data_IF_785979477050
#
_entry.id   IF_785979477050
#
_cell.length_a   1.000
_cell.length_b   1.000
_cell.length_c   1.000
_cell.angle_alpha   90.00
_cell.angle_beta   90.00
_cell.angle_gamma   90.00
#
_symmetry.space_group_name_H-M   'P 1'
#
loop_
_entity.id
_entity.type
_entity.pdbx_description
1 polymer ?
#
# COMPACT_ATOMS: atom_id res chain seq x y z
N UNK A 1 -0.95 8.39 11.65
CA UNK A 1 -0.32 7.56 10.40
C UNK A 1 -1.06 8.21 9.06
N UNK A 2 0.28 9.11 8.37
CA UNK A 2 -0.31 9.08 6.52
C UNK A 2 -0.09 8.39 5.49
N UNK A 3 -1.30 8.08 5.73
CA UNK A 3 -1.35 6.69 4.13
C UNK A 3 -2.27 8.50 3.30
N UNK A 4 -1.92 7.87 2.23
CA UNK A 4 -1.93 9.28 1.33
C UNK A 4 -3.51 8.59 0.44
N UNK A 5 -4.52 8.65 1.15
CA UNK A 5 -5.58 8.33 0.55
C UNK A 5 -6.31 9.76 0.34
N UNK A 6 -6.12 10.65 0.84
CA UNK A 6 -6.92 12.14 0.48
C UNK A 6 -6.75 13.20 -0.81
N UNK A 7 -5.26 12.61 -1.08
CA UNK A 7 -4.79 13.44 -2.26
C UNK A 7 -4.90 12.99 -3.39
N UNK A 8 -5.61 13.12 -4.22
CA UNK A 8 -5.96 12.95 -5.68
C UNK A 8 -4.58 12.91 -6.64
N UNK A 9 -4.36 12.24 -7.18
CA UNK A 9 -3.77 12.29 -8.09
C UNK A 9 -3.03 10.99 -8.88
N UNK A 10 -3.76 10.43 -10.13
CA UNK A 10 -4.32 9.14 -10.34
C UNK A 10 -3.39 9.63 -12.26
N UNK A 11 -2.14 8.62 -12.15
CA UNK A 11 -1.67 9.07 -13.53
C UNK A 11 -1.20 7.62 -14.10
N UNK A 12 -2.48 7.49 -15.33
CA UNK A 12 -2.24 6.52 -16.09
C UNK A 12 -1.27 6.58 -17.40
N UNK A 13 -0.64 4.90 -17.31
CA UNK A 13 0.29 4.84 -18.22
C UNK A 13 0.80 3.16 -18.16
N UNK A 14 0.16 3.02 -19.30
CA UNK A 14 0.66 1.25 -20.42
C UNK A 14 1.39 1.65 -21.81
N UNK A 15 2.43 1.32 -21.73
CA UNK A 15 3.09 0.79 -23.07
C UNK A 15 3.92 0.01 -23.04
N UNK A 16 3.49 -1.04 -23.45
CA UNK A 16 4.05 -2.58 -23.68
C UNK A 16 4.75 -2.26 -24.87
N UNK A 17 5.99 -3.53 -25.18
CA UNK A 17 6.69 -3.82 -26.41
C UNK A 17 7.28 -5.54 -26.21
N UNK A 18 6.78 -6.08 -26.77
CA UNK A 18 6.82 -7.45 -27.22
C UNK A 18 7.99 -7.37 -28.15
N UNK A 19 9.30 -8.00 -27.64
CA UNK A 19 10.15 -8.80 -28.50
C UNK A 19 10.47 -10.27 -27.80
N UNK A 20 10.38 -10.79 -29.48
CA UNK A 20 11.35 -11.93 -29.45
C UNK A 20 12.66 -12.26 -29.70
N UNK A 21 13.55 -12.95 -29.24
CA UNK A 21 14.33 -13.36 -29.82
C UNK A 21 15.00 -14.71 -29.27
N UNK A 22 15.29 -15.29 -30.23
CA UNK A 22 15.62 -16.98 -31.16
C UNK A 22 17.23 -16.98 -30.37
N UNK A 23 17.56 -17.94 -30.17
CA UNK A 23 18.60 -18.93 -29.62
C UNK A 23 19.91 -18.74 -30.71
N UNK A 24 20.79 -18.19 -29.77
CA UNK A 24 22.41 -18.21 -30.34
C UNK A 24 22.83 -17.99 -28.76
N UNK A 25 23.60 -19.34 -28.60
CA UNK A 25 25.19 -19.29 -27.48
C UNK A 25 26.13 -18.20 -27.98
N UNK A 26 26.02 -17.47 -27.30
CA UNK A 26 27.70 -16.58 -27.13
C UNK A 26 27.74 -15.86 -25.77
N UNK A 27 28.92 -16.53 -25.29
CA UNK A 27 29.77 -15.46 -24.46
C UNK A 27 28.73 -14.25 -22.92
N UNK A 28 29.67 -15.08 -21.90
CA UNK A 28 29.41 -14.20 -20.62
C UNK A 28 29.88 -13.11 -21.02
N UNK A 29 28.80 -11.68 -21.15
CA UNK A 29 29.55 -10.74 -21.17
C UNK A 29 29.02 -10.35 -19.62
N UNK A 30 29.72 -9.55 -19.00
CA UNK A 30 30.22 -8.61 -17.44
C UNK A 30 28.47 -7.85 -17.86
N UNK A 31 28.03 -7.99 -17.34
CA UNK A 31 26.84 -6.59 -17.15
C UNK A 31 27.61 -5.64 -16.40
N UNK A 32 26.86 -4.48 -17.19
CA UNK A 32 27.48 -3.29 -17.07
C UNK A 32 26.85 -2.88 -15.43
N UNK A 33 28.07 -2.54 -14.31
CA UNK A 33 27.95 -2.72 -13.09
C UNK A 33 26.10 -2.37 -12.49
N UNK A 34 25.35 -3.54 -12.27
CA UNK A 34 24.21 -3.36 -11.07
C UNK A 34 24.94 -2.88 -9.97
N UNK A 35 24.67 -2.05 -9.06
CA UNK A 35 25.52 -2.00 -7.52
C UNK A 35 25.20 -3.01 -6.42
N UNK A 36 26.52 -3.65 -6.21
CA UNK A 36 26.43 -4.54 -5.59
C UNK A 36 25.45 -4.03 -4.21
N UNK A 37 25.12 -5.06 -3.37
CA UNK A 37 24.14 -4.92 -2.41
C UNK A 37 25.07 -3.82 -1.21
N UNK A 38 26.08 -3.89 -1.20
CA UNK A 38 27.27 -3.46 -0.44
C UNK A 38 27.37 -2.04 -1.41
N UNK A 39 27.25 -1.59 -2.17
CA UNK A 39 26.99 -0.26 -2.64
C UNK A 39 26.19 0.48 -2.52
N UNK A 40 24.97 -0.09 -3.04
CA UNK A 40 23.81 0.62 -2.63
C UNK A 40 23.12 0.84 -1.03
N UNK A 41 23.52 -0.13 0.21
CA UNK A 41 23.24 -0.08 1.51
C UNK A 41 24.45 1.32 1.99
N UNK A 42 25.98 1.50 1.14
CA UNK A 42 26.80 2.55 1.61
C UNK A 42 26.17 4.13 0.84
N UNK A 43 25.37 3.80 0.24
CA UNK A 43 24.53 4.99 -0.70
C UNK A 43 23.42 5.56 0.17
N UNK A 44 22.37 4.07 0.64
CA UNK A 44 21.67 4.86 1.11
C UNK A 44 21.88 5.34 2.56
N UNK A 45 22.42 4.86 3.34
CA UNK A 45 23.66 4.78 4.71
C UNK A 45 23.56 6.55 4.54
N UNK A 46 24.91 7.30 3.60
CA UNK A 46 24.76 8.51 2.66
C UNK A 46 23.49 9.22 2.50
N UNK A 47 22.35 8.76 2.51
CA UNK A 47 20.55 9.56 2.10
C UNK A 47 20.29 9.93 3.81
N UNK A 48 20.94 9.33 4.94
CA UNK A 48 20.03 9.42 6.17
C UNK A 48 20.11 10.96 6.74
N UNK A 49 18.78 11.42 6.99
CA UNK A 49 18.82 13.08 7.72
C UNK A 49 18.39 12.54 9.30
N UNK A 50 19.14 12.72 10.36
CA UNK A 50 18.55 12.76 11.56
C UNK A 50 17.58 13.45 12.03
N UNK A 51 17.06 14.73 11.93
CA UNK A 51 15.93 15.29 11.43
C UNK A 51 14.54 15.18 10.99
N UNK A 52 14.59 14.03 9.77
CA UNK A 52 13.87 13.00 8.96
C UNK A 52 13.36 12.26 9.73
N UNK A 53 14.64 11.61 10.58
CA UNK A 53 14.60 10.21 11.48
C UNK A 53 13.29 10.78 12.47
N UNK A 54 13.73 11.77 13.31
CA UNK A 54 12.60 12.21 14.49
C UNK A 54 11.32 12.18 14.15
N UNK A 55 11.06 12.66 12.69
CA UNK A 55 10.02 13.40 12.66
C UNK A 55 9.10 11.70 12.07
N UNK A 56 9.93 10.65 11.13
CA UNK A 56 9.21 9.76 10.71
C UNK A 56 9.05 8.48 12.15
N UNK A 57 9.81 8.66 13.01
CA UNK A 57 10.04 7.73 14.39
C UNK A 57 8.58 8.43 15.22
N UNK A 58 8.39 9.39 14.93
CA UNK A 58 6.77 9.90 15.61
C UNK A 58 5.63 9.14 14.59
N UNK A 59 5.66 8.82 13.72
CA UNK A 59 4.48 8.21 12.92
C UNK A 59 5.03 6.87 12.86
N UNK A 60 5.88 6.32 13.36
CA UNK A 60 6.86 4.69 13.26
C UNK A 60 7.24 4.41 12.57
N UNK A 61 7.76 5.18 11.84
CA UNK A 61 8.46 4.65 10.57
C UNK A 61 9.88 4.91 10.71
N UNK A 62 11.24 4.13 10.92
CA UNK A 62 12.42 3.81 11.14
C UNK A 62 13.67 4.58 10.64
N UNK A 63 13.15 4.89 9.81
CA UNK A 63 14.08 6.00 8.67
C UNK A 63 14.13 7.88 8.93
N UNK A 64 15.40 7.60 8.43
CA UNK A 64 15.62 9.14 7.82
C UNK A 64 16.07 9.43 6.34
N UNK A 65 15.32 8.75 5.68
CA UNK A 65 16.13 8.89 4.36
C UNK A 65 14.41 9.68 3.26
N UNK A 66 14.93 10.60 2.86
CA UNK A 66 13.95 11.09 2.40
C UNK A 66 13.39 10.82 1.40
N UNK A 67 11.85 10.73 1.03
CA UNK A 67 11.63 9.49 -0.20
C UNK A 67 12.01 9.74 -1.72
N UNK A 68 11.81 11.34 -1.83
CA UNK A 68 12.41 11.96 -2.78
C UNK A 68 13.76 11.67 -3.46
N UNK A 69 14.84 11.50 -2.43
CA UNK A 69 15.77 10.46 -2.80
C UNK A 69 16.47 9.39 -3.24
N UNK A 70 14.98 8.38 -2.23
CA UNK A 70 15.04 7.28 -2.35
C UNK A 70 14.29 6.55 -3.41
N UNK A 71 13.12 7.45 -4.13
CA UNK A 71 13.00 7.06 -5.83
C UNK A 71 13.79 7.93 -6.26
N UNK A 72 14.69 8.76 -6.12
CA UNK A 72 15.80 9.43 -7.53
C UNK A 72 16.49 7.93 -7.75
N UNK A 73 17.29 7.52 -6.50
CA UNK A 73 18.38 6.19 -6.49
C UNK A 73 17.28 4.93 -7.21
N UNK A 74 16.22 4.89 -7.12
CA UNK A 74 15.38 3.82 -7.40
C UNK A 74 15.57 3.89 -8.89
N UNK A 75 15.33 5.49 -9.43
CA UNK A 75 15.03 5.36 -10.57
C UNK A 75 16.43 5.04 -11.27
N UNK A 76 17.69 5.19 -10.87
CA UNK A 76 18.96 5.04 -11.33
C UNK A 76 19.04 3.78 -11.34
N UNK A 77 19.02 2.59 -10.26
CA UNK A 77 18.92 1.30 -10.50
C UNK A 77 17.56 0.70 -11.49
N UNK A 78 17.10 1.13 -11.81
CA UNK A 78 16.02 0.46 -12.09
C UNK A 78 15.44 -0.66 -11.80
N UNK A 79 14.84 -1.49 -12.27
CA UNK A 79 14.07 -2.90 -11.65
C UNK A 79 15.28 -4.24 -11.97
N UNK A 80 15.61 -4.48 -10.58
CA UNK A 80 16.48 -5.21 -9.93
C UNK A 80 16.07 -6.55 -8.87
N UNK A 81 15.49 -7.18 -9.65
CA UNK A 81 14.70 -8.26 -8.86
C UNK A 81 15.04 -8.94 -7.66
N UNK A 82 16.60 -9.55 -7.89
CA UNK A 82 17.04 -10.17 -7.17
C UNK A 82 17.70 -9.70 -5.83
N UNK A 83 18.37 -8.16 -6.40
CA UNK A 83 18.50 -7.21 -5.18
C UNK A 83 17.80 -6.94 -4.69
N UNK A 84 16.44 -6.29 -5.14
CA UNK A 84 15.24 -5.85 -4.04
C UNK A 84 15.30 -7.25 -3.05
N UNK A 85 15.20 -8.53 -3.30
CA UNK A 85 15.50 -9.57 -2.33
C UNK A 85 16.66 -9.57 -1.29
N UNK A 86 17.16 -9.26 -1.97
CA UNK A 86 18.42 -9.26 -0.82
C UNK A 86 18.12 -7.72 -0.03
N UNK A 87 18.08 -6.54 -0.70
CA UNK A 87 17.45 -5.06 0.29
C UNK A 87 17.05 -5.82 1.02
N UNK A 88 15.56 -6.47 0.63
CA UNK A 88 14.74 -6.65 1.70
C UNK A 88 15.07 -7.54 2.85
N UNK A 89 15.90 -8.69 2.62
CA UNK A 89 16.70 -9.53 3.43
C UNK A 89 17.26 -8.67 4.62
N UNK A 90 18.07 -7.65 4.25
CA UNK A 90 18.89 -6.97 5.42
C UNK A 90 17.95 -6.14 6.07
N UNK A 91 16.81 -6.21 6.13
CA UNK A 91 15.94 -6.13 7.46
C UNK A 91 16.03 -4.55 7.60
N UNK A 92 16.57 -3.39 6.89
CA UNK A 92 16.80 -2.09 6.94
C UNK A 92 15.50 -1.50 6.30
N UNK A 93 14.44 -0.33 6.88
CA UNK A 93 13.97 -0.31 7.27
C UNK A 93 13.69 0.98 5.07
N UNK A 94 15.11 1.68 4.99
CA UNK A 94 14.70 2.51 3.57
C UNK A 94 15.32 1.17 2.86
N UNK A 95 16.51 -0.10 2.90
CA UNK A 95 16.53 -1.32 1.92
C UNK A 95 15.32 -1.09 1.66
N UNK A 96 14.35 -1.71 2.63
CA UNK A 96 12.92 -2.03 2.14
C UNK A 96 12.38 -1.57 1.23
N UNK A 97 11.89 -0.29 1.26
CA UNK A 97 11.53 0.76 0.88
C UNK A 97 11.87 0.69 -0.14
N UNK A 98 13.19 0.86 -0.73
CA UNK A 98 14.16 1.23 -1.86
C UNK A 98 13.54 -0.56 -2.80
N UNK A 99 13.46 -2.03 -2.05
CA UNK A 99 13.36 -3.09 -2.49
C UNK A 99 12.07 -3.14 -3.47
N UNK A 100 10.87 -2.64 -2.45
CA UNK A 100 9.75 -2.26 -2.79
C UNK A 100 9.72 -1.50 -4.76
N UNK A 101 10.30 -1.12 -4.33
CA UNK A 101 10.47 0.58 -5.30
C UNK A 101 11.23 -0.45 -6.93
N UNK A 102 12.28 -1.20 -6.41
CA UNK A 102 13.17 -1.60 -7.56
C UNK A 102 13.01 -3.65 -7.91
N UNK A 103 11.80 -3.59 -6.90
CA UNK A 103 11.30 -5.00 -7.78
C UNK A 103 10.85 -5.31 -8.97
N UNK A 104 10.43 -6.62 -9.00
CA UNK A 104 8.93 -7.11 -10.44
C UNK A 104 7.87 -7.22 -9.20
N UNK A 105 6.95 -6.58 -9.30
CA UNK A 105 5.39 -7.35 -8.24
C UNK A 105 5.07 -8.45 -8.59
N UNK A 106 4.84 -9.05 -9.79
CA UNK A 106 4.36 -10.57 -10.37
C UNK A 106 5.18 -11.49 -10.02
N UNK A 107 6.44 -11.04 -9.50
CA UNK A 107 7.63 -12.36 -9.57
C UNK A 107 7.58 -13.21 -8.12
N UNK A 108 6.98 -12.50 -7.15
CA UNK A 108 6.67 -12.96 -6.09
C UNK A 108 5.48 -13.52 -5.81
N UNK A 109 5.73 -15.11 -5.16
CA UNK A 109 5.51 -16.16 -4.69
C UNK A 109 3.99 -15.55 -3.92
N UNK A 110 3.42 -16.10 -3.08
CA UNK A 110 2.36 -16.06 -2.38
C UNK A 110 2.82 -16.22 -0.54
N UNK A 111 3.64 -17.47 -0.42
CA UNK A 111 4.01 -17.72 0.64
C UNK A 111 5.39 -16.95 0.84
N UNK A 112 6.28 -15.94 0.04
CA UNK A 112 6.88 -14.87 0.02
C UNK A 112 6.60 -13.63 0.23
N UNK A 113 5.08 -13.17 -0.19
CA UNK A 113 4.49 -12.01 -0.09
C UNK A 113 3.76 -12.11 0.90
N UNK A 114 3.39 -13.16 2.18
CA UNK A 114 2.73 -13.58 3.37
C UNK A 114 4.05 -13.21 4.17
N UNK A 115 5.32 -13.48 4.19
CA UNK A 115 6.37 -13.25 4.93
C UNK A 115 6.84 -12.41 4.77
N UNK A 116 6.60 -11.05 3.93
CA UNK A 116 7.00 -10.12 3.51
C UNK A 116 6.46 -9.05 4.14
N UNK A 117 4.63 -9.54 4.26
CA UNK A 117 4.00 -8.48 5.18
C UNK A 117 3.92 -8.78 6.17
N UNK A 118 4.16 -9.39 7.35
CA UNK A 118 4.36 -9.89 8.87
C UNK A 118 5.98 -9.48 9.04
N UNK A 119 6.83 -9.25 8.11
CA UNK A 119 8.12 -8.39 8.08
C UNK A 119 7.83 -6.99 8.17
N UNK A 120 6.55 -6.12 7.98
CA UNK A 120 7.04 -4.96 7.11
C UNK A 120 6.23 -4.02 8.85
N UNK A 121 6.95 -4.13 9.56
CA UNK A 121 6.71 -3.01 10.49
C UNK A 121 6.78 -2.16 10.62
N UNK A 122 7.70 -1.14 9.83
CA UNK A 122 7.42 0.26 9.88
C UNK A 122 5.69 0.26 8.78
N UNK A 123 5.06 1.34 9.25
CA UNK A 123 3.69 1.49 8.35
C UNK A 123 3.88 2.01 7.11
N UNK A 124 4.74 2.59 6.73
CA UNK A 124 5.33 3.07 5.58
C UNK A 124 5.44 1.83 4.16
N UNK A 125 6.50 0.93 5.30
CA UNK A 125 6.99 -0.45 4.52
C UNK A 125 5.61 -1.19 3.70
N UNK A 126 5.33 -1.38 4.40
CA UNK A 126 4.03 -2.31 4.61
C UNK A 126 2.72 -1.49 3.32
N UNK A 127 2.62 -0.33 3.69
CA UNK A 127 1.58 0.66 2.73
C UNK A 127 1.90 -0.07 1.38
N UNK A 128 3.67 0.85 1.16
CA UNK A 128 3.62 0.63 0.15
C UNK A 128 3.61 -0.94 -0.82
N UNK A 129 4.42 -1.88 0.24
CA UNK A 129 4.44 -3.60 -0.34
C UNK A 129 3.27 -3.59 -0.45
N UNK A 130 2.07 -3.26 0.16
CA UNK A 130 0.65 -3.98 -0.43
C UNK A 130 -0.12 -2.93 -1.96
N UNK A 131 0.29 -1.70 -1.65
CA UNK A 131 0.03 -0.97 -3.27
C UNK A 131 0.54 -0.71 -4.12
N UNK A 132 2.28 -1.09 -3.89
CA UNK A 132 2.59 -1.30 -5.16
C UNK A 132 2.90 -2.49 -5.79
N UNK A 133 3.39 -3.53 -4.49
CA UNK A 133 3.34 -4.87 -4.97
C UNK A 133 2.12 -5.89 -4.97
N UNK A 134 1.62 -6.70 -3.97
CA UNK A 134 0.69 -7.43 -3.30
C UNK A 134 -0.97 -6.87 -4.90
N UNK A 135 -0.78 -5.51 -4.73
CA UNK A 135 -2.39 -5.55 -5.14
C UNK A 135 -2.01 -5.56 -6.77
N UNK A 136 -0.59 -5.92 -7.15
CA UNK A 136 -0.70 -6.05 -8.68
C UNK A 136 -0.05 -7.97 -8.76
N UNK A 137 0.02 -8.54 -7.73
CA UNK A 137 0.01 -9.69 -7.91
C UNK A 137 -1.39 -10.32 -8.18
N UNK A 138 -1.13 -11.89 -9.14
CA UNK A 138 -1.61 -12.66 -9.17
C UNK A 138 -2.49 -13.13 -8.25
N UNK A 139 -1.76 -13.37 -6.87
CA UNK A 139 -2.10 -13.92 -5.42
C UNK A 139 -2.83 -13.06 -4.84
N UNK A 140 -3.19 -12.00 -4.89
CA UNK A 140 -4.05 -10.54 -4.43
C UNK A 140 -5.55 -11.27 -4.02
N UNK A 141 -6.14 -11.67 -4.53
CA UNK A 141 -7.19 -12.38 -3.87
C UNK A 141 -6.98 -13.90 -2.78
N UNK A 142 -6.33 -14.33 -2.89
CA UNK A 142 -5.90 -15.31 -1.52
C UNK A 142 -5.30 -15.07 -0.30
N UNK A 143 -4.71 -13.95 -0.88
CA UNK A 143 -3.74 -13.26 0.37
C UNK A 143 -4.99 -12.11 0.56
N UNK A 144 -5.83 -11.68 0.23
CA UNK A 144 -6.89 -10.99 0.69
C UNK A 144 -7.72 -11.54 1.46
N UNK A 145 -8.58 -12.54 1.11
CA UNK A 145 -9.28 -13.87 1.98
C UNK A 145 -8.36 -14.37 3.48
N UNK A 146 -7.05 -14.76 3.14
CA UNK A 146 -6.16 -15.08 4.26
C UNK A 146 -6.02 -14.09 5.24
N UNK A 147 -5.69 -12.98 5.09
CA UNK A 147 -5.25 -11.99 5.47
C UNK A 147 -6.57 -11.39 6.34
N UNK A 148 -7.49 -11.28 5.45
CA UNK A 148 -8.63 -10.46 6.39
C UNK A 148 -8.85 -11.46 7.50
N UNK A 149 -8.69 -12.43 7.64
CA UNK A 149 -8.89 -13.49 8.75
C UNK A 149 -7.84 -13.49 9.53
N UNK A 150 -6.49 -12.67 9.61
CA UNK A 150 -5.03 -13.09 10.24
C UNK A 150 -5.72 -12.13 11.84
N UNK A 151 -5.22 -13.00 12.63
CA UNK A 151 -5.61 -12.18 13.81
C UNK A 151 -4.48 -11.39 13.83
N UNK A 152 -3.37 -11.32 13.64
CA UNK A 152 -2.57 -10.34 13.53
C UNK A 152 -3.07 -8.77 12.78
N UNK A 153 -3.86 -7.80 13.80
CA UNK A 153 -3.77 -6.55 12.87
C UNK A 153 -3.63 -5.75 12.20
N UNK A 154 -1.77 -6.18 11.88
CA UNK A 154 -1.45 -5.37 10.80
C UNK A 154 -1.37 -6.35 9.79
N UNK A 155 -1.67 -7.66 9.99
CA UNK A 155 -1.84 -8.44 8.76
C UNK A 155 -3.31 -8.23 8.26
N UNK A 156 -4.02 -8.43 9.32
CA UNK A 156 -5.60 -8.27 9.02
C UNK A 156 -5.66 -6.66 8.40
N UNK A 157 -4.88 -5.50 8.46
CA UNK A 157 -5.05 -3.99 7.72
C UNK A 157 -4.53 -4.01 6.11
N UNK A 158 -3.43 -5.33 6.07
CA UNK A 158 -2.88 -5.30 4.62
C UNK A 158 -4.45 -6.18 3.80
N UNK A 159 -4.63 -6.95 4.46
CA UNK A 159 -6.23 -8.13 4.08
C UNK A 159 -7.11 -7.09 3.65
N UNK A 160 -7.73 -6.32 4.70
CA UNK A 160 -9.07 -5.21 4.45
C UNK A 160 -8.25 -3.80 3.24
N UNK A 161 -6.95 -3.68 3.04
CA UNK A 161 -6.80 -2.77 1.76
C UNK A 161 -6.77 -3.19 0.46
N UNK A 162 -6.79 -4.79 0.73
CA UNK A 162 -7.20 -5.05 -0.89
C UNK A 162 -8.72 -5.35 -1.04
N UNK A 163 -9.20 -5.82 0.04
CA UNK A 163 -10.60 -5.61 -0.14
C UNK A 163 -11.49 -3.94 -0.52
N UNK A 164 -10.52 -3.18 0.25
CA UNK A 164 -11.19 -1.60 -0.35
C UNK A 164 -10.84 -1.49 -2.01
N UNK A 165 -9.96 -1.84 -2.51
CA UNK A 165 -9.83 -2.05 -4.02
C UNK A 165 -10.20 -3.15 -4.56
N UNK A 166 -10.80 -4.08 -4.14
CA UNK A 166 -11.28 -5.22 -4.80
C UNK A 166 -13.23 -4.15 -5.14
N UNK A 167 -13.93 -3.62 -3.79
CA UNK A 167 -14.64 -3.10 -3.66
C UNK A 167 -14.91 -2.24 -5.15
N UNK A 168 -13.83 -1.65 -5.17
CA UNK A 168 -13.96 -0.07 -6.27
C UNK A 168 -13.45 -0.62 -7.67
N UNK A 169 -12.96 -1.67 -7.93
CA UNK A 169 -12.22 -2.14 -9.18
C UNK A 169 -13.46 -3.34 -9.53
N UNK A 170 -13.38 -4.33 -8.60
CA UNK A 170 -14.11 -6.13 -9.07
C UNK A 170 -15.08 -6.16 -8.24
N UNK A 171 -15.70 -5.93 -7.56
CA UNK A 171 -16.83 -5.96 -6.64
C UNK A 171 -17.94 -7.33 -6.60
N UNK A 172 -17.84 -7.82 -7.82
CA UNK A 172 -18.63 -9.08 -8.13
C UNK A 172 -18.51 -9.98 -7.40
N UNK A 173 -19.10 -10.93 -6.62
CA UNK A 173 -18.96 -11.76 -6.03
C UNK A 173 -18.59 -11.41 -4.29
N UNK A 174 -18.26 -10.03 -4.37
CA UNK A 174 -18.18 -9.56 -2.71
C UNK A 174 -19.70 -9.43 -1.99
N UNK A 175 -19.71 -9.99 -0.32
CA UNK A 175 -20.83 -9.92 0.26
C UNK A 175 -20.73 -8.61 0.68
N UNK A 176 -21.01 -7.23 0.38
CA UNK A 176 -20.63 -6.11 0.72
C UNK A 176 -22.06 -5.76 1.97
N UNK A 177 -23.00 -6.34 2.22
CA UNK A 177 -23.81 -6.29 3.25
C UNK A 177 -22.84 -6.88 4.30
N UNK A 178 -22.39 -8.06 4.41
CA UNK A 178 -21.33 -8.78 5.33
C UNK A 178 -20.20 -8.01 5.78
N UNK A 179 -19.36 -7.15 4.91
CA UNK A 179 -18.72 -6.41 5.02
C UNK A 179 -18.47 -5.53 5.55
N UNK A 180 -20.16 -4.67 5.95
CA UNK A 180 -20.71 -3.71 6.85
C UNK A 180 -20.79 -4.08 7.96
N UNK A 181 -21.76 -5.38 8.31
CA UNK A 181 -21.66 -6.14 9.40
C UNK A 181 -20.69 -6.33 10.31
N UNK A 182 -19.44 -6.49 9.41
CA UNK A 182 -18.23 -6.89 10.41
C UNK A 182 -17.55 -5.27 10.95
N UNK A 183 -18.03 -4.57 9.70
CA UNK A 183 -17.10 -2.82 10.22
C UNK A 183 -17.57 -2.59 11.14
N UNK A 184 -19.05 -2.50 11.32
CA UNK A 184 -19.90 -1.87 12.52
C UNK A 184 -19.82 -2.93 13.54
N UNK A 185 -19.32 -3.95 13.41
CA UNK A 185 -18.92 -4.80 15.15
C UNK A 185 -17.80 -4.42 15.37
N UNK A 186 -17.03 -3.91 14.81
CA UNK A 186 -15.27 -4.77 14.69
C UNK A 186 -14.78 -3.16 14.90
N UNK A 187 -14.79 -2.07 14.09
CA UNK A 187 -14.23 -1.01 13.27
C UNK A 187 -13.63 -0.19 14.54
N UNK A 188 -14.51 0.07 15.81
CA UNK A 188 -14.58 0.93 16.29
C UNK A 188 -13.48 0.93 17.61
N UNK A 189 -13.49 -1.01 18.16
CA UNK A 189 -12.24 -1.39 18.55
C UNK A 189 -11.04 -1.94 18.04
N UNK A 190 -10.92 -1.55 16.50
CA UNK A 190 -10.12 -2.07 16.13
C UNK A 190 -8.82 -1.40 16.17
N UNK A 191 -6.94 -2.07 16.57
CA UNK A 191 -5.96 -1.17 16.48
C UNK A 191 -6.06 -0.19 15.48
N UNK A 192 -5.34 1.19 15.67
CA UNK A 192 -5.03 2.09 14.50
C UNK A 192 -5.35 1.88 12.48
N UNK A 193 -4.63 1.16 12.88
CA UNK A 193 -4.13 0.69 11.05
C UNK A 193 -5.12 -0.06 10.81
N UNK A 194 -5.62 -1.15 11.31
CA UNK A 194 -6.87 -1.72 10.79
C UNK A 194 -8.19 -0.85 11.07
N UNK A 195 -8.65 -0.23 11.60
CA UNK A 195 -9.24 0.68 12.22
C UNK A 195 -9.19 1.91 10.72
N UNK A 196 -8.45 2.10 10.25
CA UNK A 196 -7.91 3.27 9.32
C UNK A 196 -8.19 2.40 7.83
N UNK A 197 -7.75 1.29 7.70
CA UNK A 197 -7.97 0.14 6.71
C UNK A 197 -10.04 -0.05 6.41
N UNK A 198 -10.47 -0.47 7.53
CA UNK A 198 -11.58 -1.09 7.80
C UNK A 198 -12.64 0.28 7.66
N UNK A 199 -12.28 1.50 7.97
CA UNK A 199 -13.11 3.29 7.29
C UNK A 199 -12.66 3.11 5.77
N UNK A 200 -11.90 3.15 5.71
CA UNK A 200 -11.48 3.29 3.68
C UNK A 200 -12.09 2.12 3.09
N UNK A 201 -12.44 0.58 3.81
CA UNK A 201 -13.66 -0.01 3.13
C UNK A 201 -15.14 0.66 3.08
N UNK A 202 -15.22 1.18 4.32
CA UNK A 202 -16.60 1.80 4.66
C UNK A 202 -16.80 2.84 3.16
N UNK A 203 -15.72 3.42 3.83
CA UNK A 203 -16.19 4.50 2.32
C UNK A 203 -16.19 4.48 1.18
N UNK A 204 -14.94 3.52 0.98
CA UNK A 204 -15.30 3.12 -0.98
C UNK A 204 -17.07 2.44 -0.69
N UNK A 205 -17.17 1.20 -0.11
CA UNK A 205 -18.41 1.11 -0.33
C UNK A 205 -19.77 2.36 -0.07
N UNK A 206 -19.72 2.92 0.73
CA UNK A 206 -20.48 4.12 0.68
C UNK A 206 -20.19 5.02 -0.38
N UNK A 207 -19.37 5.43 -1.18
CA UNK A 207 -18.84 6.22 -2.80
C UNK A 207 -19.27 5.41 -3.85
N UNK A 208 -19.24 4.02 -4.04
CA UNK A 208 -19.01 3.16 -5.26
C UNK A 208 -20.19 2.00 -5.39
N UNK A 209 -21.03 2.37 -4.29
CA UNK A 209 -21.92 1.34 -4.14
C UNK A 209 -23.45 1.88 -4.18
N UNK A 210 -24.23 2.54 -4.67
CA UNK A 210 -25.61 3.74 -3.88
C UNK A 210 -26.41 2.23 -2.96
N UNK A 211 -26.50 1.22 -3.51
CA UNK A 211 -27.99 1.09 -3.13
C UNK A 211 -27.00 0.59 -1.41
N UNK A 212 -26.14 0.47 -1.10
CA UNK A 212 -25.20 0.70 0.62
C UNK A 212 -25.05 1.71 0.37
N UNK A 213 -24.50 2.76 0.58
CA UNK A 213 -24.68 4.04 1.02
C UNK A 213 -25.11 4.82 2.26
N UNK A 214 -26.87 4.64 2.02
CA UNK A 214 -27.33 5.27 3.08
C UNK A 214 -26.71 4.19 4.81
N UNK A 215 -26.89 2.87 4.34
CA UNK A 215 -25.88 1.99 5.36
C UNK A 215 -24.99 2.80 6.17
N UNK A 216 -24.00 3.14 5.10
CA UNK A 216 -22.24 3.41 5.09
C UNK A 216 -22.20 4.72 5.56
N UNK A 217 -23.23 5.36 5.91
CA UNK A 217 -23.58 6.73 6.21
C UNK A 217 -23.58 6.56 7.94
N UNK A 218 -24.71 5.89 7.57
CA UNK A 218 -25.46 5.69 9.39
C UNK A 218 -24.29 4.87 9.80
N UNK A 219 -23.42 3.72 9.90
CA UNK A 219 -22.54 3.46 10.73
C UNK A 219 -21.34 4.13 10.79
N UNK A 220 -20.83 5.50 9.87
CA UNK A 220 -20.04 6.04 10.16
C UNK A 220 -20.55 7.30 11.07
N UNK A 221 -21.23 7.75 10.98
CA UNK A 221 -22.00 8.69 12.08
C UNK A 221 -22.33 7.88 13.23
N UNK A 222 -22.34 6.71 13.57
CA UNK A 222 -22.64 6.19 14.97
C UNK A 222 -20.95 5.76 15.61
N UNK A 223 -20.18 5.36 14.65
CA UNK A 223 -19.28 5.01 14.92
C UNK A 223 -17.98 6.06 15.13
N UNK A 224 -18.51 7.48 14.86
CA UNK A 224 -17.69 8.37 14.76
C UNK A 224 -15.89 8.47 14.49
N UNK A 225 -15.75 6.89 13.83
CA UNK A 225 -13.59 6.52 14.00
C UNK A 225 -13.61 8.02 12.74
N UNK A 226 -12.32 8.55 13.24
CA UNK A 226 -11.69 9.79 12.56
C UNK A 226 -12.31 10.71 12.23
N UNK A 227 -13.64 11.02 12.87
CA UNK A 227 -14.15 12.28 12.93
C UNK A 227 -13.46 13.54 13.36
N UNK A 228 -12.64 13.66 14.24
CA UNK A 228 -11.43 14.44 14.83
C UNK A 228 -10.09 14.80 13.82
N UNK A 229 -10.10 14.19 13.29
CA UNK A 229 -8.89 13.76 11.96
C UNK A 229 -8.33 15.05 11.75
N UNK A 230 -7.22 15.57 11.93
CA UNK A 230 -6.34 17.20 11.72
C UNK A 230 -6.36 16.45 9.86
N UNK A 231 -7.23 17.57 9.27
CA UNK A 231 -7.19 17.60 7.93
C UNK A 231 -6.49 19.00 7.50
N UNK A 232 -5.52 18.99 6.62
CA UNK A 232 -5.22 19.98 6.25
C UNK A 232 -6.09 20.93 4.84
N UNK A 233 -5.90 22.25 5.24
CA UNK A 233 -6.63 22.99 4.07
C UNK A 233 -6.73 22.25 2.75
N UNK A 234 -7.80 22.05 2.18
CA UNK A 234 -8.10 21.56 0.90
C UNK A 234 -7.81 20.27 0.65
N UNK A 235 -7.55 18.97 1.59
CA UNK A 235 -7.86 18.29 1.84
C UNK A 235 -9.51 17.56 2.43
N UNK A 236 -9.95 16.23 1.57
CA UNK A 236 -10.93 15.48 2.33
C UNK A 236 -11.01 15.01 3.58
N UNK A 237 -11.98 15.27 4.91
CA UNK A 237 -11.31 14.74 5.85
C UNK A 237 -11.10 13.22 5.34
N UNK A 238 -10.62 12.48 6.17
CA UNK A 238 -11.04 11.09 6.24
C UNK A 238 -11.93 10.21 7.30
N UNK A 239 -13.20 11.18 7.57
CA UNK A 239 -14.24 10.46 8.26
C UNK A 239 -15.22 10.63 7.55
N UNK A 240 -15.74 8.93 7.20
CA UNK A 240 -16.35 8.04 6.26
C UNK A 240 -17.30 8.90 5.60
N UNK A 241 -18.39 9.66 6.87
CA UNK A 241 -19.77 10.55 5.61
C UNK A 241 -18.53 11.45 5.28
N UNK A 242 -18.09 12.41 5.61
CA UNK A 242 -17.78 13.61 5.04
C UNK A 242 -16.66 12.62 3.91
N UNK A 243 -16.18 11.99 3.62
CA UNK A 243 -15.47 11.65 2.59
C UNK A 243 -16.05 10.95 1.43
N UNK A 244 -17.35 10.14 1.77
CA UNK A 244 -18.23 9.40 1.35
C UNK A 244 -19.24 10.69 0.57
N UNK A 245 -19.27 12.00 0.93
CA UNK A 245 -20.22 12.81 0.66
C UNK A 245 -19.16 13.43 -0.64
N UNK A 246 -18.19 14.05 -0.09
CA UNK A 246 -17.63 14.58 -0.73
C UNK A 246 -16.90 14.11 -2.44
N UNK A 247 -16.56 12.79 -2.27
CA UNK A 247 -16.28 11.83 -3.48
C UNK A 247 -17.29 11.50 -4.26
N UNK A 248 -18.98 11.31 -3.37
CA UNK A 248 -19.95 11.40 -4.68
C UNK A 248 -20.59 12.79 -5.42
N UNK A 249 -20.55 14.16 -4.49
CA UNK A 249 -20.52 14.61 -5.20
C UNK A 249 -19.64 15.06 -6.05
N UNK A 250 -18.25 15.03 -6.57
CA UNK A 250 -17.38 15.31 -7.29
C UNK A 250 -17.24 14.19 -8.56
N UNK A 251 -17.98 13.08 -8.15
CA UNK A 251 -18.64 12.39 -9.70
C UNK A 251 -19.80 12.77 -10.07
N UNK A 252 -20.72 13.11 -9.30
CA UNK A 252 -22.01 13.43 -10.00
C UNK A 252 -21.77 14.98 -10.81
N UNK A 253 -20.27 15.39 -10.39
CA UNK A 253 -20.00 16.59 -11.44
C UNK A 253 -19.41 16.64 -12.42
N UNK A 254 -18.62 15.42 -13.07
CA UNK A 254 -18.30 14.55 -14.01
C UNK A 254 -18.78 14.59 -15.51
#
# INVERSE_FOLDING_TARGET
>A
MVLQGACGRTAVGVVGWILYVTDGEAEVAQTTAAGTLGDVMAELAGLEDSKAREVNERHGDDHGVNLGKLRALAKRLKTQHELARELWASGDTAARLLAILVCRPKAFGDDELDAMVRQARAPKVQDWLVNYVVKKSPHAEDLRLAWSADPDPVVASAGWALTSERVVKKPEGLDLAGLLDVIEAEMKGAPDRLQWAMNTCLAQIGIEHPGYRVRALDIGERLQVLRDYPTPPGCTSPFAPIWIGEMVRRKDAM
#
